data_IF_966559178611
#
_entry.id   IF_966559178611
#
_cell.length_a   1.000
_cell.length_b   1.000
_cell.length_c   1.000
_cell.angle_alpha   90.00
_cell.angle_beta   90.00
_cell.angle_gamma   90.00
#
_symmetry.space_group_name_H-M   'P 1'
#
loop_
_entity.id
_entity.type
_entity.pdbx_description
1 polymer ?
#
# COMPACT_ATOMS: atom_id res chain seq x y z
N UNK A 1 6.08 2.35 8.14
CA UNK A 1 6.35 1.63 7.45
C UNK A 1 5.69 1.83 6.12
N UNK A 2 6.09 1.94 5.04
CA UNK A 2 5.74 2.11 3.96
C UNK A 2 4.81 0.89 2.93
N UNK A 3 3.95 1.08 2.75
CA UNK A 3 3.51 -0.06 2.71
C UNK A 3 1.89 0.38 1.17
N UNK A 4 2.60 -0.57 0.14
CA UNK A 4 1.43 -0.96 -1.33
C UNK A 4 0.57 -1.84 -1.73
N UNK A 5 -0.73 -1.66 -1.99
CA UNK A 5 -1.31 -2.47 -2.00
C UNK A 5 -1.01 -3.55 -3.52
N UNK A 6 -0.91 -4.85 -3.51
CA UNK A 6 -0.82 -5.37 -4.32
C UNK A 6 -1.78 -5.19 -5.76
N UNK A 7 -1.47 -4.96 -7.16
CA UNK A 7 -2.41 -4.88 -7.90
C UNK A 7 -3.43 -5.39 -8.10
N UNK A 8 -4.14 -4.76 -8.27
CA UNK A 8 -6.07 -5.21 -8.05
C UNK A 8 -6.22 -5.57 -6.40
N UNK A 9 -5.43 -4.84 -5.85
CA UNK A 9 -6.28 -5.30 -4.32
C UNK A 9 -6.47 -3.46 -3.59
N UNK A 10 -7.95 -3.99 -2.74
CA UNK A 10 -8.09 -3.09 -2.00
C UNK A 10 -8.17 -2.87 -0.62
N UNK A 11 -7.19 -2.93 -0.06
CA UNK A 11 -6.69 -3.02 1.38
C UNK A 11 -7.12 -1.90 2.39
N UNK A 12 -8.09 -2.02 3.26
CA UNK A 12 -8.83 -0.71 4.54
C UNK A 12 -7.38 -0.79 5.17
N UNK A 13 -7.47 0.78 5.65
CA UNK A 13 -6.45 1.67 6.41
C UNK A 13 -7.43 1.51 7.69
N UNK A 14 -6.89 1.02 8.82
CA UNK A 14 -8.12 1.04 10.14
C UNK A 14 -7.67 1.76 10.73
N UNK A 15 -6.73 3.12 10.61
CA UNK A 15 -6.39 4.00 11.64
C UNK A 15 -7.28 5.16 11.19
N UNK A 16 -7.22 4.95 9.66
CA UNK A 16 -8.01 6.19 9.09
C UNK A 16 -9.75 6.12 8.29
N UNK A 17 -10.15 4.68 8.33
CA UNK A 17 -10.92 4.06 7.50
C UNK A 17 -11.19 4.26 6.10
N UNK A 18 -9.95 4.44 5.44
CA UNK A 18 -10.24 4.63 3.81
C UNK A 18 -9.39 3.41 3.37
N UNK A 19 -9.44 3.01 2.22
CA UNK A 19 -8.69 2.65 1.10
C UNK A 19 -6.89 2.91 1.31
N UNK A 20 -6.71 2.01 1.15
CA UNK A 20 -5.07 2.38 0.93
C UNK A 20 -4.62 2.61 -0.20
N UNK A 21 -4.11 3.60 -0.46
CA UNK A 21 -3.87 4.36 -2.53
C UNK A 21 -3.07 3.62 -3.18
N UNK A 22 -3.19 3.21 -4.14
CA UNK A 22 -2.25 2.37 -5.17
C UNK A 22 -0.88 2.78 -5.09
N UNK A 23 -0.29 4.23 -4.99
CA UNK A 23 1.08 4.33 -5.04
C UNK A 23 1.59 3.81 -3.40
N UNK A 24 0.94 3.66 -2.84
CA UNK A 24 1.14 3.32 -1.11
C UNK A 24 1.19 4.54 -0.43
N UNK A 25 1.15 3.96 1.11
CA UNK A 25 0.88 5.25 1.78
C UNK A 25 2.49 4.67 3.33
N UNK A 26 2.75 5.75 3.70
CA UNK A 26 3.42 5.54 5.30
C UNK A 26 2.24 5.65 6.20
N UNK A 27 2.51 4.15 6.56
CA UNK A 27 1.42 3.62 7.90
C UNK A 27 1.99 3.23 9.07
N UNK A 28 1.73 3.09 10.36
CA UNK A 28 2.14 2.75 11.60
C UNK A 28 2.29 1.18 11.72
N UNK A 29 3.74 0.87 11.92
CA UNK A 29 3.50 -0.76 11.77
C UNK A 29 2.72 -1.37 12.98
N UNK A 30 1.85 -2.46 12.31
CA UNK A 30 0.61 -3.11 13.59
C UNK A 30 0.91 -3.96 13.30
N UNK A 31 0.62 -5.60 13.84
CA UNK A 31 -0.14 -6.37 13.63
C UNK A 31 -1.44 -7.15 12.27
N UNK A 32 -2.06 -5.80 12.18
CA UNK A 32 -3.16 -5.56 10.51
C UNK A 32 -1.99 -5.47 9.77
N UNK A 33 -0.94 -4.61 9.29
CA UNK A 33 -0.31 -4.59 8.50
C UNK A 33 0.61 -6.11 8.27
N UNK A 34 1.07 -6.74 8.98
CA UNK A 34 1.97 -7.69 9.08
C UNK A 34 1.24 -8.67 8.20
N UNK A 35 -0.24 -9.07 8.81
CA UNK A 35 -1.00 -9.82 8.37
C UNK A 35 -1.52 -9.55 6.80
N UNK A 36 -1.57 -8.51 6.47
CA UNK A 36 -1.54 -8.35 4.76
C UNK A 36 -0.54 -8.77 4.09
N UNK A 37 0.49 -8.40 4.59
CA UNK A 37 2.16 -8.64 4.30
C UNK A 37 1.64 -10.13 3.83
N UNK A 38 1.79 -10.76 5.04
CA UNK A 38 1.70 -12.40 4.97
C UNK A 38 0.81 -12.84 4.01
N UNK A 39 -0.60 -12.74 4.20
CA UNK A 39 -1.76 -12.81 3.05
C UNK A 39 -0.91 -12.44 1.56
N UNK A 40 -0.53 -11.65 1.56
CA UNK A 40 0.11 -11.13 0.15
C UNK A 40 -0.35 -9.94 -0.23
N UNK A 41 -1.79 -9.28 0.43
CA UNK A 41 -2.24 -8.19 -0.04
C UNK A 41 -1.55 -6.80 -0.28
N UNK A 42 -0.68 -6.84 0.60
CA UNK A 42 0.13 -5.34 1.00
C UNK A 42 2.05 -5.91 0.64
N UNK A 43 2.41 -5.04 -0.25
CA UNK A 43 3.98 -5.33 0.01
C UNK A 43 4.84 -4.27 0.55
N UNK A 44 5.69 -4.56 1.26
CA UNK A 44 6.76 -3.33 2.29
C UNK A 44 7.01 -2.61 1.33
N UNK A 45 7.08 -1.32 1.23
CA UNK A 45 8.48 -0.49 0.12
C UNK A 45 9.33 0.26 1.24
N UNK A 46 10.25 0.10 1.13
CA UNK A 46 11.68 0.76 1.68
C UNK A 46 11.48 1.84 0.45
N UNK A 47 10.77 3.29 0.98
CA UNK A 47 11.44 4.48 -0.18
C UNK A 47 12.69 4.94 -0.23
N UNK A 48 13.60 4.32 -0.77
CA UNK A 48 14.82 4.82 -1.41
C UNK A 48 14.45 6.05 -2.14
N UNK A 49 14.99 7.39 -1.30
CA UNK A 49 14.52 8.28 -1.57
C UNK A 49 14.52 8.80 -3.46
N UNK A 50 13.86 8.25 -4.14
CA UNK A 50 13.72 8.30 -5.57
C UNK A 50 12.82 8.08 -6.68
N UNK A 51 11.55 6.93 -6.11
CA UNK A 51 10.93 6.57 -6.78
C UNK A 51 9.50 7.35 -7.16
N UNK A 52 9.32 8.27 -7.98
CA UNK A 52 8.24 8.93 -8.15
C UNK A 52 7.12 7.17 -8.16
N UNK A 53 5.77 7.99 -8.02
CA UNK A 53 4.84 7.11 -8.18
C UNK A 53 4.38 6.92 -9.47
N UNK A 54 4.46 5.73 -10.54
CA UNK A 54 4.16 5.21 -11.71
C UNK A 54 2.92 4.97 -11.82
N UNK A 55 2.85 5.83 -12.92
CA UNK A 55 1.22 6.49 -13.18
C UNK A 55 0.73 4.97 -13.93
N UNK A 56 -0.82 4.78 -13.48
CA UNK A 56 -1.64 3.51 -14.47
C UNK A 56 -2.94 4.50 -14.78
N UNK A 57 -2.57 4.90 -16.16
CA UNK A 57 -3.73 5.54 -16.86
C UNK A 57 -4.45 4.65 -17.22
N UNK A 58 -5.82 5.02 -16.75
CA UNK A 58 -6.85 4.44 -17.03
C UNK A 58 -7.67 5.57 -18.46
N UNK A 59 -7.17 4.72 -19.61
CA UNK A 59 -7.75 5.64 -20.88
C UNK A 59 -8.79 4.18 -21.68
N UNK A 60 -9.95 5.09 -21.36
CA UNK A 60 -11.06 5.18 -22.67
C UNK A 60 -11.67 6.16 -23.39
#
# INVERSE_FOLDING_TARGET
>A
MFVKPKDRRSVHDPARGDLLPAAGRNVEPSQYWYRRENDGDIEVVTPSQGAAPDKKVSTK
#
